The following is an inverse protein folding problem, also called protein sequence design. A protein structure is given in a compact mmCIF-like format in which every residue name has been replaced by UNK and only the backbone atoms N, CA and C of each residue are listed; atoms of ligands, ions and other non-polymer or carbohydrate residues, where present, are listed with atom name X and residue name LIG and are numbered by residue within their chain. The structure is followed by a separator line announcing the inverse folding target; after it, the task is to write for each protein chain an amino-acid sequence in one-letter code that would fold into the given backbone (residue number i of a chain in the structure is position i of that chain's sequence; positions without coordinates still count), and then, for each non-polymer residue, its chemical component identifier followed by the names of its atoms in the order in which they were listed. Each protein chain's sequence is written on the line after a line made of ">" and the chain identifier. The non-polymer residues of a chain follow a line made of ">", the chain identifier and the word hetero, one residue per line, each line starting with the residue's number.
data_IF_774662346011
#
_entry.id   IF_774662346011
#
_cell.length_a   1.000
_cell.length_b   1.000
_cell.length_c   1.000
_cell.angle_alpha   90.00
_cell.angle_beta   90.00
_cell.angle_gamma   90.00
#
_symmetry.space_group_name_H-M   'P 1'
#
loop_
_entity.id
_entity.type
_entity.pdbx_description
1 polymer ?
#
# COMPACT_ATOMS: atom_id res chain seq x y z
N UNK A 1 -19.12 8.34 -7.13
CA UNK A 1 -17.92 8.92 -6.40
C UNK A 1 -16.87 8.26 -7.13
N UNK A 2 -16.14 8.87 -7.83
CA UNK A 2 -14.44 8.96 -8.42
C UNK A 2 -13.57 8.98 -7.18
N UNK A 3 -13.46 7.91 -5.70
CA UNK A 3 -12.47 8.42 -4.86
C UNK A 3 -11.23 8.41 -5.64
N UNK A 4 -10.86 10.22 -5.84
CA UNK A 4 -9.27 10.27 -6.15
C UNK A 4 -8.39 9.60 -4.70
N UNK A 5 -7.28 9.06 -5.14
CA UNK A 5 -6.35 8.65 -4.09
C UNK A 5 -4.66 8.78 -4.45
N UNK A 6 -3.65 8.99 -3.28
CA UNK A 6 -2.43 9.38 -3.75
C UNK A 6 -2.26 8.16 -3.55
N UNK A 7 -1.03 8.09 -4.45
CA UNK A 7 -0.07 6.39 -4.37
C UNK A 7 1.64 6.77 -4.08
N UNK A 8 2.28 5.75 -3.32
CA UNK A 8 3.54 5.93 -3.29
C UNK A 8 3.99 4.79 -3.17
N UNK A 9 5.16 4.69 -4.11
CA UNK A 9 5.51 3.56 -4.36
C UNK A 9 7.10 3.50 -3.73
N UNK A 10 7.63 2.76 -2.88
CA UNK A 10 8.77 2.29 -2.05
C UNK A 10 9.77 0.97 -2.96
N UNK A 11 10.78 1.62 -3.18
CA UNK A 11 11.58 0.51 -3.53
C UNK A 11 12.66 -0.16 -2.73
N UNK A 12 12.82 -1.39 -3.18
CA UNK A 12 14.31 -2.28 -2.29
C UNK A 12 15.33 -0.80 -2.69
N UNK A 13 16.41 -1.85 -1.85
CA UNK A 13 17.84 -1.08 -1.68
C UNK A 13 18.51 -0.83 -2.88
N UNK A 14 18.38 -1.95 -3.93
CA UNK A 14 18.84 -1.26 -4.95
C UNK A 14 18.22 -0.41 -6.23
N UNK A 15 16.83 0.49 -5.44
CA UNK A 15 16.23 1.53 -6.24
C UNK A 15 15.61 1.22 -7.41
N UNK A 16 15.24 0.04 -7.87
CA UNK A 16 14.81 -0.62 -8.87
C UNK A 16 13.56 -1.52 -8.77
N UNK A 17 13.79 -1.74 -7.77
CA UNK A 17 12.80 -3.20 -7.31
C UNK A 17 11.88 -2.93 -6.18
N UNK A 18 10.34 -2.96 -6.56
CA UNK A 18 9.50 -2.22 -5.75
C UNK A 18 9.83 -3.46 -4.62
N UNK A 19 9.24 -2.82 -3.46
CA UNK A 19 9.35 -3.59 -1.97
C UNK A 19 7.78 -3.13 -1.56
N UNK A 20 6.99 -1.90 -1.72
CA UNK A 20 5.85 -1.98 -1.71
C UNK A 20 4.87 -0.57 -2.12
N UNK A 21 3.73 -0.46 -2.31
CA UNK A 21 2.90 0.14 -2.46
C UNK A 21 2.27 0.81 -1.58
N UNK A 22 2.22 1.94 -0.93
CA UNK A 22 1.12 2.48 -0.17
C UNK A 22 -0.25 3.43 -1.35
N UNK A 23 -1.18 3.18 -0.89
CA UNK A 23 -3.02 3.66 -1.43
C UNK A 23 -2.79 4.74 -0.21
N UNK A 24 -3.44 6.52 -0.20
CA UNK A 24 -3.65 6.46 0.54
C UNK A 24 -5.01 7.92 0.65
N UNK A 25 -6.11 8.35 1.68
CA UNK A 25 -6.94 9.08 0.91
C UNK A 25 -6.18 10.30 0.47
N UNK A 26 -7.19 11.11 -0.17
CA UNK A 26 -6.72 12.31 -1.36
C UNK A 26 -5.88 13.66 -0.23
N UNK A 27 -7.16 13.89 1.45
CA UNK A 27 -7.09 14.48 1.61
C UNK A 27 -6.70 14.73 2.99
N UNK A 28 -6.67 13.35 3.68
CA UNK A 28 -6.01 12.88 5.07
C UNK A 28 -4.47 12.65 4.73
N UNK A 29 -4.54 11.62 3.68
CA UNK A 29 -3.49 10.87 3.72
C UNK A 29 -3.28 9.45 4.69
N UNK A 30 -4.50 9.31 5.04
CA UNK A 30 -4.49 8.14 5.90
C UNK A 30 -4.19 7.04 4.92
N UNK A 31 -3.99 6.02 5.36
CA UNK A 31 -4.31 4.61 4.91
C UNK A 31 -5.66 3.91 4.33
N UNK A 32 -5.03 3.53 2.99
CA UNK A 32 -6.27 2.88 2.44
C UNK A 32 -5.93 1.54 2.16
N UNK A 33 -4.90 1.19 1.74
CA UNK A 33 -4.39 0.14 1.13
C UNK A 33 -2.74 0.03 1.51
N UNK A 34 -2.60 -1.09 1.87
CA UNK A 34 -0.84 -1.25 1.58
C UNK A 34 -0.73 -2.67 0.57
N UNK A 35 0.14 -3.06 -0.50
CA UNK A 35 0.86 -3.96 -0.89
C UNK A 35 2.00 -4.25 -0.65
N UNK A 36 2.22 -5.33 0.13
CA UNK A 36 4.01 -5.74 -0.43
C UNK A 36 4.39 -6.41 -0.92
N UNK A 37 5.52 -6.65 -1.06
CA UNK A 37 5.86 -7.78 -2.52
C UNK A 37 7.19 -8.48 -1.99
N UNK A 38 7.85 -9.53 -2.74
CA UNK A 38 8.54 -10.57 -2.14
C UNK A 38 10.00 -9.63 -2.88
N UNK A 39 11.17 -10.10 -2.45
CA UNK A 39 12.62 -9.54 -3.11
C UNK A 39 12.69 -9.30 -4.65
N UNK A 40 11.81 -10.09 -5.21
CA UNK A 40 12.04 -9.92 -6.53
C UNK A 40 10.97 -8.80 -7.43
N UNK A 41 10.33 -7.97 -5.99
CA UNK A 41 9.44 -7.00 -6.44
C UNK A 41 7.99 -7.23 -7.45
N UNK A 42 7.95 -8.69 -7.41
CA UNK A 42 6.51 -9.14 -8.87
C UNK A 42 5.73 -9.75 -7.54
N UNK A 43 6.08 -10.74 -6.62
CA UNK A 43 5.21 -11.88 -5.78
C UNK A 43 4.83 -11.38 -5.36
N UNK A 44 3.84 -10.85 -4.76
CA UNK A 44 2.75 -9.98 -4.04
C UNK A 44 3.16 -11.04 -2.36
N UNK A 45 3.63 -10.48 -1.43
CA UNK A 45 3.87 -10.69 -0.20
C UNK A 45 2.62 -11.33 0.79
N UNK A 46 2.38 -9.33 0.60
CA UNK A 46 0.42 -9.25 1.74
C UNK A 46 0.09 -7.79 0.91
N UNK A 47 -0.98 -7.97 1.22
CA UNK A 47 -2.20 -6.89 0.88
C UNK A 47 -2.64 -6.52 2.22
N UNK A 48 -2.92 -5.45 2.99
CA UNK A 48 -3.57 -5.07 3.84
C UNK A 48 -4.76 -3.73 3.81
N UNK A 49 -5.46 -4.27 4.16
CA UNK A 49 -6.68 -2.97 4.02
C UNK A 49 -7.00 -2.50 5.33
N UNK A 50 -7.33 -1.23 4.81
CA UNK A 50 -7.32 -0.46 6.09
C UNK A 50 -8.55 0.38 6.37
N UNK A 51 -8.96 0.54 7.33
CA UNK A 51 -9.95 2.04 7.64
C UNK A 51 -9.61 3.18 7.71
N UNK A 52 -9.89 3.92 6.69
CA UNK A 52 -9.39 5.12 6.49
C UNK A 52 -9.44 6.07 7.60
N UNK A 53 -10.49 6.37 8.27
CA UNK A 53 -10.87 6.89 9.79
C UNK A 53 -9.70 6.59 10.77
N UNK A 54 -9.90 5.02 11.29
CA UNK A 54 -9.10 4.62 12.66
C UNK A 54 -7.63 4.24 12.17
N UNK A 55 -7.31 3.97 11.05
CA UNK A 55 -5.90 3.43 10.65
C UNK A 55 -5.60 2.27 10.60
N UNK A 56 -6.77 1.61 11.42
CA UNK A 56 -6.86 0.03 11.90
C UNK A 56 -6.59 -0.73 10.50
N UNK A 57 -5.72 -1.52 10.72
CA UNK A 57 -5.91 -3.26 9.28
C UNK A 57 -7.81 -3.56 9.53
N UNK A 58 -7.96 -3.84 8.09
CA UNK A 58 -9.46 -4.40 8.20
C UNK A 58 -9.69 -5.49 7.34
N UNK A 59 -8.09 -5.77 6.76
CA UNK A 59 -8.19 -7.63 6.14
C UNK A 59 -6.72 -7.52 5.79
N UNK A 60 -6.24 -8.41 6.00
CA UNK A 60 -5.18 -8.70 5.56
C UNK A 60 -5.10 -10.20 4.23
N UNK A 61 -4.16 -10.63 3.41
CA UNK A 61 -4.30 -11.44 2.37
C UNK A 61 -2.93 -11.59 2.03
N UNK A 62 -2.43 -12.81 2.37
CA UNK A 62 -1.23 -13.01 2.12
C UNK A 62 -1.29 -14.06 0.71
#
# INVERSE_FOLDING_TARGET
>A
MNYQKNTTTYYNVDGKTICGIHEHAPDTWNFIKTTWFNKDGKTIDCITEYDPITEEPIKETY
#
